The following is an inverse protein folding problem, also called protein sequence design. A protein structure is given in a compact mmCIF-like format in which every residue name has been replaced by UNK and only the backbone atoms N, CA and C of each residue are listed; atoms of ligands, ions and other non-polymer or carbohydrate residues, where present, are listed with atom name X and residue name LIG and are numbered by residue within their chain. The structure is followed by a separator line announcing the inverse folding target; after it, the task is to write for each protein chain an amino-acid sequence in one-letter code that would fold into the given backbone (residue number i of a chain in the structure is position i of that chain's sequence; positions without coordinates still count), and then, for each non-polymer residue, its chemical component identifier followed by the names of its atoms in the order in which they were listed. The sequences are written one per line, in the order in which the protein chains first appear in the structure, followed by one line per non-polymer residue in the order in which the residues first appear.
data_IF_538094547901
#
_entry.id   IF_538094547901
#
_cell.length_a   1.000
_cell.length_b   1.000
_cell.length_c   1.000
_cell.angle_alpha   90.00
_cell.angle_beta   90.00
_cell.angle_gamma   90.00
#
_symmetry.space_group_name_H-M   'P 1'
#
loop_
_entity.id
_entity.type
_entity.pdbx_description
1 polymer ?
#
# COMPACT_ATOMS: atom_id res chain seq x y z
N UNK A 1 -5.33 24.98 -29.57
CA UNK A 1 -4.48 24.78 -27.58
C UNK A 1 -5.32 24.95 -26.80
N UNK A 2 -6.38 25.69 -26.58
CA UNK A 2 -7.29 25.70 -25.36
C UNK A 2 -8.09 24.47 -25.19
N UNK A 3 -8.06 23.60 -26.74
CA UNK A 3 -9.24 22.40 -26.71
C UNK A 3 -8.68 21.66 -25.65
N UNK A 4 -6.94 21.38 -25.99
CA UNK A 4 -6.67 20.31 -25.02
C UNK A 4 -6.15 20.66 -23.82
N UNK A 5 -6.21 21.84 -23.27
CA UNK A 5 -5.64 22.68 -22.13
C UNK A 5 -7.39 22.14 -21.46
N UNK A 6 -8.16 22.70 -21.79
CA UNK A 6 -9.63 22.02 -20.74
C UNK A 6 -9.56 20.81 -20.55
N UNK A 7 -9.57 19.77 -21.70
CA UNK A 7 -9.68 18.49 -21.28
C UNK A 7 -8.53 18.06 -20.13
N UNK A 8 -7.43 18.22 -19.99
CA UNK A 8 -5.85 18.32 -19.11
C UNK A 8 -7.15 18.67 -17.89
N UNK A 9 -7.50 19.94 -17.85
CA UNK A 9 -7.81 20.00 -16.46
C UNK A 9 -9.23 19.12 -16.08
N UNK A 10 -9.78 18.55 -16.90
CA UNK A 10 -10.98 17.97 -16.57
C UNK A 10 -10.36 16.10 -15.94
N UNK A 11 -9.79 16.09 -16.99
CA UNK A 11 -8.90 15.04 -16.26
C UNK A 11 -8.36 14.45 -15.54
N UNK A 12 -7.52 16.24 -14.59
CA UNK A 12 -6.83 15.99 -13.62
C UNK A 12 -7.96 16.31 -12.47
N UNK A 13 -8.81 17.14 -12.68
CA UNK A 13 -9.96 17.10 -12.02
C UNK A 13 -11.32 15.81 -11.22
N UNK A 14 -11.21 15.27 -11.93
CA UNK A 14 -11.57 13.53 -11.91
C UNK A 14 -10.70 12.74 -11.20
N UNK A 15 -9.03 13.01 -11.60
CA UNK A 15 -8.36 12.35 -10.72
C UNK A 15 -8.34 12.40 -9.33
N UNK A 16 -8.16 13.97 -9.19
CA UNK A 16 -8.49 14.38 -7.50
C UNK A 16 -9.45 13.91 -6.93
N UNK A 17 -10.57 14.05 -7.39
CA UNK A 17 -11.67 13.97 -6.41
C UNK A 17 -12.16 12.03 -6.66
N UNK A 18 -11.47 11.28 -7.75
CA UNK A 18 -11.16 9.79 -7.20
C UNK A 18 -10.02 9.30 -5.94
N UNK A 19 -8.95 9.50 -5.97
CA UNK A 19 -7.77 9.99 -4.95
C UNK A 19 -8.85 10.65 -3.32
N UNK A 20 -9.12 11.90 -3.55
CA UNK A 20 -9.97 12.11 -2.36
C UNK A 20 -11.24 11.09 -2.14
N UNK A 21 -12.04 10.54 -3.07
CA UNK A 21 -12.46 9.37 -2.59
C UNK A 21 -12.26 8.15 -1.78
N UNK A 22 -11.23 7.62 -2.52
CA UNK A 22 -10.62 6.75 -2.27
C UNK A 22 -9.98 7.03 -0.66
N UNK A 23 -9.51 7.86 -0.47
CA UNK A 23 -8.69 8.11 1.03
C UNK A 23 -9.83 8.21 2.01
N UNK A 24 -11.25 8.52 1.38
CA UNK A 24 -12.44 9.22 2.07
C UNK A 24 -13.01 8.00 2.83
N UNK A 25 -12.84 6.80 1.73
CA UNK A 25 -13.55 5.97 1.97
C UNK A 25 -12.46 4.77 3.10
N UNK A 26 -11.42 5.05 2.82
CA UNK A 26 -10.30 4.09 3.61
C UNK A 26 -10.67 4.93 4.99
N UNK A 27 -10.43 6.27 5.33
CA UNK A 27 -10.32 6.39 6.69
C UNK A 27 -11.54 6.59 7.29
N UNK A 28 -12.64 6.79 6.56
CA UNK A 28 -13.71 6.56 7.39
C UNK A 28 -14.14 4.84 7.65
N UNK A 29 -13.98 4.63 6.98
CA UNK A 29 -13.91 2.45 7.34
C UNK A 29 -13.13 2.26 8.84
N UNK A 30 -11.80 2.87 8.39
CA UNK A 30 -10.77 2.75 9.36
C UNK A 30 -11.29 3.18 10.81
N UNK A 31 -11.63 4.33 10.69
CA UNK A 31 -11.99 4.91 12.05
C UNK A 31 -13.27 4.42 12.65
N UNK A 32 -14.00 3.75 12.02
CA UNK A 32 -15.25 2.96 12.18
C UNK A 32 -14.51 1.15 12.55
N UNK A 33 -13.50 0.59 12.19
CA UNK A 33 -12.75 0.03 12.57
C UNK A 33 -11.95 -0.33 14.15
N UNK A 34 -11.65 1.15 13.97
CA UNK A 34 -10.83 1.63 15.32
C UNK A 34 -11.85 1.78 16.40
N UNK A 35 -12.80 2.33 16.46
CA UNK A 35 -13.95 2.74 16.85
C UNK A 35 -14.86 1.64 17.73
N UNK A 36 -14.54 0.38 16.70
CA UNK A 36 -15.15 -1.10 17.31
C UNK A 36 -14.44 -2.05 17.54
N UNK A 37 -12.92 -1.86 17.78
CA UNK A 37 -12.10 -2.79 18.12
C UNK A 37 -12.31 -3.96 17.13
N UNK A 38 -12.43 -3.79 15.98
CA UNK A 38 -12.18 -4.84 14.95
C UNK A 38 -11.13 -4.96 14.74
N UNK A 39 -10.51 -7.00 14.72
CA UNK A 39 -9.35 -7.35 14.61
C UNK A 39 -8.88 -7.16 12.93
N UNK A 40 -9.46 -6.26 12.09
CA UNK A 40 -9.06 -6.04 10.73
C UNK A 40 -9.30 -4.23 10.46
N UNK A 41 -8.45 -3.77 9.47
CA UNK A 41 -8.25 -2.46 9.88
C UNK A 41 -9.03 -1.79 8.23
N UNK A 42 -9.58 -2.34 7.38
CA UNK A 42 -10.21 -2.16 6.30
C UNK A 42 -9.85 -1.16 5.38
N UNK A 43 -8.19 -0.59 5.45
CA UNK A 43 -7.70 0.86 5.41
C UNK A 43 -7.12 0.60 3.89
N UNK A 44 -7.42 -0.61 2.87
CA UNK A 44 -6.99 -0.85 1.65
C UNK A 44 -8.05 -0.15 0.43
N UNK A 45 -9.29 -0.43 0.83
CA UNK A 45 -10.67 -1.07 -0.14
C UNK A 45 -10.29 0.36 -1.25
N UNK A 46 -10.44 1.93 -0.85
CA UNK A 46 -9.88 3.16 -1.71
C UNK A 46 -8.97 2.48 -2.49
N UNK A 47 -7.93 2.10 -1.56
CA UNK A 47 -6.61 1.80 -2.39
C UNK A 47 -6.65 1.17 -3.38
N UNK A 48 -7.25 0.17 -3.13
CA UNK A 48 -7.01 -0.75 -4.20
C UNK A 48 -8.69 -0.70 -5.27
N UNK A 49 -9.67 0.34 -5.31
CA UNK A 49 -10.62 0.83 -6.64
C UNK A 49 -9.37 2.07 -7.00
N UNK A 50 -8.95 2.88 -6.54
CA UNK A 50 -7.73 4.06 -6.98
C UNK A 50 -7.01 3.44 -7.69
N UNK A 51 -5.97 2.53 -7.30
CA UNK A 51 -5.03 1.58 -7.87
C UNK A 51 -5.12 0.89 -8.91
N UNK A 52 -6.62 -0.21 -8.90
CA UNK A 52 -6.96 -0.81 -10.49
C UNK A 52 -7.47 -0.01 -11.32
N UNK A 53 -8.22 1.29 -11.24
CA UNK A 53 -8.55 2.10 -11.91
C UNK A 53 -8.04 3.43 -12.91
N UNK A 54 -7.45 4.22 -11.32
CA UNK A 54 -6.36 5.14 -12.01
C UNK A 54 -4.94 4.62 -12.14
N UNK A 55 -4.59 3.37 -11.54
CA UNK A 55 -2.93 2.80 -11.93
C UNK A 55 -1.76 3.12 -10.70
N UNK A 56 -0.34 2.86 -10.70
CA UNK A 56 0.34 3.03 -9.82
C UNK A 56 0.35 4.26 -8.75
N UNK A 57 0.26 5.47 -9.73
CA UNK A 57 0.72 6.58 -8.87
C UNK A 57 -0.35 6.98 -8.18
N UNK A 58 -1.72 6.72 -8.63
CA UNK A 58 -2.59 7.75 -7.64
C UNK A 58 -3.19 6.66 -6.73
N UNK A 59 -2.54 4.97 -6.88
CA UNK A 59 -3.40 3.71 -5.41
C UNK A 59 -1.62 4.58 -4.70
N UNK A 60 -0.62 4.52 -5.02
CA UNK A 60 0.27 4.79 -3.85
C UNK A 60 -0.34 6.59 -3.32
N UNK A 61 -0.50 7.87 -3.65
CA UNK A 61 -0.94 8.80 -3.06
C UNK A 61 -2.06 8.38 -2.30
N UNK A 62 -2.96 7.51 -2.47
CA UNK A 62 -4.44 6.95 -1.91
C UNK A 62 -3.95 6.56 -0.80
N UNK A 63 -2.95 5.48 -0.71
CA UNK A 63 -2.53 4.52 0.54
C UNK A 63 -2.04 5.60 1.42
N UNK A 64 -0.77 6.39 1.00
CA UNK A 64 0.16 7.13 1.98
C UNK A 64 -0.45 8.23 2.84
N UNK A 65 -1.48 9.39 2.08
CA UNK A 65 -2.50 9.92 2.01
C UNK A 65 -3.69 9.30 3.15
N UNK A 66 -4.32 8.37 3.03
CA UNK A 66 -5.05 7.39 4.30
C UNK A 66 -4.05 7.76 5.15
N UNK A 67 -2.97 6.70 5.61
CA UNK A 67 -2.31 6.33 6.37
C UNK A 67 -2.06 7.58 7.23
N UNK A 68 -1.53 8.51 6.87
CA UNK A 68 -1.23 9.78 7.15
C UNK A 68 -2.44 10.32 8.16
N UNK A 69 -3.79 10.65 7.57
CA UNK A 69 -4.86 10.57 8.17
C UNK A 69 -5.36 9.88 9.18
N UNK A 70 -5.35 9.19 9.11
CA UNK A 70 -4.97 7.80 10.28
C UNK A 70 -4.39 7.90 11.38
N UNK A 71 -3.18 8.55 11.41
CA UNK A 71 -2.59 8.75 12.38
C UNK A 71 -3.21 9.52 13.50
N UNK A 72 -3.56 10.17 13.17
CA UNK A 72 -5.35 11.30 14.05
C UNK A 72 -5.66 10.29 15.16
N UNK A 73 -5.77 9.40 14.62
CA UNK A 73 -6.65 8.47 15.78
C UNK A 73 -6.01 6.86 16.36
N UNK A 74 -4.77 6.85 15.33
CA UNK A 74 -3.98 5.54 15.59
C UNK A 74 -2.79 5.87 14.99
N UNK A 75 -2.05 6.23 16.13
CA UNK A 75 -0.50 6.51 16.13
C UNK A 75 0.47 5.49 15.32
N UNK A 76 0.07 4.67 15.22
CA UNK A 76 0.95 3.30 14.81
C UNK A 76 0.79 3.11 12.67
N UNK A 77 -0.32 3.74 12.20
CA UNK A 77 -0.87 3.89 11.48
C UNK A 77 -0.15 4.11 10.10
N UNK A 78 0.45 5.44 10.35
CA UNK A 78 1.97 5.96 9.80
C UNK A 78 2.78 4.94 8.98
N UNK A 79 3.22 3.45 9.92
CA UNK A 79 4.24 2.90 9.70
C UNK A 79 3.47 1.96 8.75
N UNK A 80 1.85 1.34 8.55
CA UNK A 80 1.30 0.61 7.73
C UNK A 80 1.10 1.24 6.99
N UNK A 81 1.30 2.62 6.19
CA UNK A 81 1.00 3.70 5.10
C UNK A 81 2.43 2.88 3.74
N UNK A 82 3.64 2.14 4.35
CA UNK A 82 4.62 1.38 3.83
C UNK A 82 3.82 0.12 2.94
N UNK A 83 3.58 -0.89 4.16
CA UNK A 83 2.25 -1.74 3.33
C UNK A 83 1.39 -1.42 2.76
N UNK A 84 0.60 -0.52 2.65
CA UNK A 84 -0.78 0.02 1.97
C UNK A 84 0.04 0.18 0.50
N UNK A 85 1.55 0.91 0.82
CA UNK A 85 1.90 1.44 -0.75
C UNK A 85 2.46 -0.02 -1.28
N UNK A 86 2.87 -0.90 -0.63
CA UNK A 86 3.03 -2.31 -1.49
C UNK A 86 1.73 -2.79 -2.01
N UNK A 87 0.94 -2.85 -1.37
CA UNK A 87 -0.24 -3.35 -1.78
C UNK A 87 -0.77 -2.89 -3.01
N UNK A 88 -0.79 -1.26 -3.03
CA UNK A 88 -1.03 -0.37 -4.32
C UNK A 88 -0.08 -0.87 -5.47
N UNK A 89 0.72 -1.11 -5.28
CA UNK A 89 1.80 -1.43 -6.51
C UNK A 89 1.13 -2.93 -7.00
N UNK A 90 1.16 -3.71 -5.72
CA UNK A 90 1.22 -4.98 -6.14
C UNK A 90 -0.57 -4.92 -7.11
N UNK A 91 -1.88 -4.16 -6.60
CA UNK A 91 -2.95 -3.97 -7.16
C UNK A 91 -2.70 -3.81 -8.51
N UNK A 92 -1.85 -2.44 -8.75
CA UNK A 92 -2.12 -1.89 -10.01
C UNK A 92 -1.21 -2.84 -11.26
N UNK A 93 0.02 -3.45 -10.62
CA UNK A 93 1.04 -4.53 -11.13
C UNK A 93 -0.06 -5.61 -11.63
N UNK A 94 -0.88 -6.24 -10.56
CA UNK A 94 -1.63 -7.48 -11.01
C UNK A 94 -2.93 -7.40 -12.10
N UNK A 95 -3.67 -6.14 -11.85
CA UNK A 95 -4.67 -5.97 -13.09
C UNK A 95 -4.18 -5.67 -14.69
N UNK A 96 -3.22 -5.49 -14.63
CA UNK A 96 -2.54 -5.76 -16.01
C UNK A 96 -2.17 -6.90 -16.41
N UNK A 97 -1.94 -7.94 -15.10
CA UNK A 97 -1.31 -9.38 -16.18
C UNK A 97 -2.96 -10.16 -15.64
N UNK A 98 -3.61 -10.02 -14.79
CA UNK A 98 -4.37 -10.72 -14.03
C UNK A 98 -6.13 -10.14 -14.15
N UNK A 99 -6.98 -10.72 -14.80
CA UNK A 99 -8.45 -10.17 -14.57
C UNK A 99 -9.01 -10.68 -12.93
N UNK A 100 -9.50 -9.66 -12.10
CA UNK A 100 -10.43 -10.30 -11.04
C UNK A 100 -11.81 -10.69 -11.89
N UNK A 101 -12.00 -11.06 -12.47
CA UNK A 101 -13.66 -11.80 -12.99
C UNK A 101 -13.26 -13.25 -12.55
N UNK A 102 -12.06 -13.67 -12.40
CA UNK A 102 -11.93 -14.88 -12.50
C UNK A 102 -11.60 -14.94 -10.95
N UNK A 103 -12.55 -16.52 -10.18
CA UNK A 103 -12.44 -16.46 -8.75
C UNK A 103 -10.78 -17.14 -8.05
N UNK A 104 -10.28 -17.85 -9.05
CA UNK A 104 -8.75 -18.46 -8.70
C UNK A 104 -7.47 -17.28 -8.75
N UNK A 105 -8.13 -15.79 -9.29
CA UNK A 105 -7.10 -14.44 -9.33
C UNK A 105 -7.76 -13.96 -8.50
N UNK A 106 -8.27 -13.76 -7.76
CA UNK A 106 -8.80 -13.41 -6.34
C UNK A 106 -8.41 -14.08 -4.93
N UNK A 107 -8.33 -15.91 -5.43
CA UNK A 107 -7.96 -15.81 -4.09
C UNK A 107 -6.04 -16.07 -3.90
N UNK A 108 -5.54 -15.75 -5.18
CA UNK A 108 -4.32 -15.31 -5.32
C UNK A 108 -3.88 -14.42 -5.11
N UNK A 109 -4.50 -13.29 -5.79
CA UNK A 109 -4.36 -11.73 -4.68
C UNK A 109 -4.55 -11.88 -3.00
N UNK A 110 -5.51 -12.94 -2.70
CA UNK A 110 -5.89 -12.35 -1.12
C UNK A 110 -4.65 -12.99 -0.42
N UNK A 111 -4.15 -14.22 -0.77
CA UNK A 111 -3.06 -15.18 -0.52
C UNK A 111 -1.76 -14.46 -0.34
N UNK A 112 -1.13 -13.74 -1.36
CA UNK A 112 -0.24 -13.09 -2.16
C UNK A 112 -0.25 -11.83 -1.11
N UNK A 113 -1.23 -11.18 -1.17
CA UNK A 113 -1.07 -9.98 -0.33
C UNK A 113 -1.24 -9.99 1.02
N UNK A 114 -1.82 -10.74 1.43
CA UNK A 114 -1.99 -11.04 2.95
C UNK A 114 -0.87 -11.27 3.47
N UNK A 115 -0.61 -12.55 3.04
CA UNK A 115 1.08 -12.98 3.40
C UNK A 115 1.71 -12.07 3.53
N UNK A 116 2.49 -11.54 2.52
CA UNK A 116 3.62 -10.12 2.28
C UNK A 116 3.16 -8.96 3.02
N UNK A 117 1.83 -8.49 3.42
CA UNK A 117 0.99 -7.59 4.12
C UNK A 117 1.69 -8.11 5.68
N UNK A 118 0.41 -9.50 5.96
CA UNK A 118 0.46 -9.28 7.40
C UNK A 118 2.31 -9.75 7.92
N UNK A 119 2.91 -10.73 7.19
CA UNK A 119 4.42 -10.82 7.21
C UNK A 119 5.37 -9.40 7.24
N UNK A 120 5.20 -8.60 6.56
CA UNK A 120 5.92 -6.90 6.30
C UNK A 120 5.51 -6.69 8.06
N UNK A 121 4.08 -6.34 8.41
CA UNK A 121 3.36 -5.90 9.50
C UNK A 121 4.12 -6.48 10.80
N UNK A 122 4.32 -7.56 10.66
CA UNK A 122 5.10 -8.46 11.72
C UNK A 122 6.38 -7.79 11.45
N UNK A 123 7.10 -8.06 11.19
CA UNK A 123 8.53 -6.89 11.25
C UNK A 123 8.68 -5.51 11.63
N UNK A 124 7.67 -5.07 11.02
CA UNK A 124 7.85 -3.37 11.53
C UNK A 124 7.04 -3.41 13.12
N UNK A 125 6.35 -4.54 13.47
CA UNK A 125 5.96 -4.53 14.82
C UNK A 125 7.24 -4.68 15.73
N UNK A 126 7.71 -6.20 15.36
CA UNK A 126 9.20 -6.16 16.25
C UNK A 126 10.11 -5.17 15.96
N UNK A 127 10.23 -5.07 14.82
CA UNK A 127 11.86 -3.97 14.34
C UNK A 127 11.70 -2.45 15.17
N UNK A 128 10.67 -1.83 15.29
CA UNK A 128 10.25 -0.95 15.37
C UNK A 128 9.34 -0.56 17.46
N UNK A 129 9.28 -1.84 17.50
CA UNK A 129 8.14 -1.29 18.87
C UNK A 129 8.50 -2.93 19.84
N UNK A 130 9.23 -3.66 19.35
CA UNK A 130 9.46 -4.77 20.04
C UNK A 130 8.62 -5.89 20.38
N UNK A 131 7.89 -5.85 19.66
CA UNK A 131 6.53 -7.08 19.83
C UNK A 131 5.68 -6.37 19.34
N UNK A 132 4.10 -6.87 19.38
CA UNK A 132 2.62 -7.00 18.59
C UNK A 132 2.10 -5.68 19.48
N UNK A 133 1.46 -4.78 18.36
CA UNK A 133 0.95 -3.80 18.68
C UNK A 133 -0.35 -3.82 18.75
N UNK A 134 -1.18 -4.96 18.21
CA UNK A 134 -2.31 -4.96 17.95
C UNK A 134 -3.04 -5.68 19.43
N UNK A 135 -3.96 -5.00 20.08
CA UNK A 135 -4.82 -6.03 21.05
C UNK A 135 -5.38 -6.98 20.82
N UNK A 136 -5.53 -7.60 19.75
CA UNK A 136 -6.35 -8.95 19.38
C UNK A 136 -5.22 -9.92 19.47
N UNK A 137 -3.78 -9.62 18.89
CA UNK A 137 -2.72 -10.48 19.13
C UNK A 137 -2.18 -10.83 20.11
N UNK A 138 -2.32 -9.50 20.80
CA UNK A 138 -1.90 -9.49 22.01
C UNK A 138 -2.92 -10.76 23.48
N UNK A 139 -4.13 -10.43 23.14
CA UNK A 139 -4.97 -11.34 23.67
C UNK A 139 -5.11 -13.02 23.38
N UNK A 140 -4.42 -13.20 22.08
CA UNK A 140 -4.58 -14.52 21.29
C UNK A 140 -3.15 -15.31 22.25
N UNK A 141 -1.96 -14.12 21.98
CA UNK A 141 -0.72 -14.65 22.33
C UNK A 141 -0.91 -14.88 24.16
N UNK A 142 -1.92 -14.46 24.67
CA UNK A 142 -1.43 -14.65 26.27
C UNK A 142 -2.67 -16.07 26.64
N UNK A 143 -3.66 -16.20 25.52
CA UNK A 143 -4.55 -17.36 25.59
C UNK A 143 -4.03 -18.84 25.93
N UNK A 144 -3.07 -18.61 24.43
CA UNK A 144 -2.33 -19.76 23.88
C UNK A 144 -0.69 -19.77 24.93
N UNK A 145 -0.83 -19.16 26.15
CA UNK A 145 0.46 -19.11 26.91
C UNK A 145 2.13 -19.05 26.11
N UNK A 146 1.75 -17.99 25.36
CA UNK A 146 3.43 -18.05 24.94
C UNK A 146 3.88 -16.61 25.03
N UNK A 147 5.32 -17.69 26.20
CA UNK A 147 6.11 -17.03 27.31
C UNK A 147 7.42 -16.75 26.45
N UNK A 148 7.53 -17.43 25.82
CA UNK A 148 8.92 -17.29 24.60
C UNK A 148 9.11 -16.04 24.12
N UNK A 149 9.84 -15.65 23.66
CA UNK A 149 9.90 -14.47 22.89
C UNK A 149 9.72 -15.19 21.60
N UNK A 150 10.66 -16.21 21.42
CA UNK A 150 10.94 -16.67 19.43
C UNK A 150 9.52 -17.23 19.24
N UNK A 151 8.51 -18.13 20.35
CA UNK A 151 7.20 -18.36 20.15
C UNK A 151 6.31 -17.35 19.73
N UNK A 152 6.46 -16.57 20.58
CA UNK A 152 5.86 -15.08 20.76
C UNK A 152 5.84 -14.46 19.23
N UNK A 153 7.02 -14.18 18.40
CA UNK A 153 7.50 -13.59 17.07
C UNK A 153 6.35 -14.52 15.87
N UNK A 154 6.45 -16.01 16.45
CA UNK A 154 6.14 -17.09 15.33
C UNK A 154 4.79 -17.28 15.44
N UNK A 155 3.71 -16.98 16.64
CA UNK A 155 2.74 -16.90 16.86
C UNK A 155 2.36 -15.60 15.81
N UNK A 156 3.03 -14.58 16.84
CA UNK A 156 2.45 -13.28 15.98
C UNK A 156 2.26 -12.91 14.50
N UNK A 157 3.50 -13.74 14.01
CA UNK A 157 3.38 -14.06 12.38
C UNK A 157 2.42 -14.68 11.82
N UNK A 158 1.50 -15.77 12.73
CA UNK A 158 1.04 -16.70 11.92
C UNK A 158 -0.38 -15.88 12.32
N UNK A 159 -0.91 -15.44 13.27
CA UNK A 159 -2.05 -14.24 13.33
C UNK A 159 -2.09 -13.32 12.39
N UNK A 160 -1.19 -12.15 12.35
CA UNK A 160 -0.99 -11.44 11.40
C UNK A 160 -1.65 -11.66 9.95
N UNK A 161 -1.11 -12.92 9.40
CA UNK A 161 -0.51 -13.68 8.21
C UNK A 161 -2.38 -13.81 7.65
N UNK A 162 -2.80 -14.74 8.73
CA UNK A 162 -4.12 -14.98 8.90
C UNK A 162 -5.64 -13.62 8.89
N UNK A 163 -5.24 -12.89 9.97
CA UNK A 163 -5.95 -11.51 10.12
C UNK A 163 -5.61 -10.58 8.44
N UNK A 164 -4.51 -10.13 8.27
CA UNK A 164 -4.12 -10.15 6.65
C UNK A 164 -5.53 -10.17 5.70
N UNK A 165 -4.95 -11.58 5.87
CA UNK A 165 -5.84 -12.56 4.37
C UNK A 165 -7.56 -12.78 4.31
N UNK A 166 -8.10 -12.32 5.79
CA UNK A 166 -9.35 -11.89 6.17
C UNK A 166 -9.60 -10.24 5.62
N UNK A 167 -8.45 -9.59 6.07
CA UNK A 167 -8.73 -8.12 5.48
C UNK A 167 -9.13 -7.76 4.03
N UNK A 168 -8.00 -8.61 3.46
CA UNK A 168 -7.63 -8.46 2.24
C UNK A 168 -8.98 -9.27 1.27
N UNK A 169 -9.59 -10.22 1.85
CA UNK A 169 -10.46 -10.91 1.43
C UNK A 169 -12.10 -9.85 1.54
N UNK A 170 -12.30 -9.09 2.37
CA UNK A 170 -13.11 -8.40 2.78
C UNK A 170 -12.66 -6.98 1.53
N UNK A 171 -11.46 -6.67 1.78
CA UNK A 171 -11.26 -5.74 0.80
C UNK A 171 -10.98 -5.57 -0.80
N UNK A 172 -11.07 -6.52 -1.12
CA UNK A 172 -10.86 -6.75 -2.22
C UNK A 172 -13.00 -6.89 -3.01
N UNK A 173 -13.75 -7.71 -2.19
CA UNK A 173 -14.49 -8.06 -2.77
C UNK A 173 -15.47 -6.66 -2.44
N UNK A 174 -15.09 -6.05 -1.38
CA UNK A 174 -16.02 -4.71 -1.12
C UNK A 174 -15.52 -3.66 -2.65
N UNK A 175 -14.31 -3.71 -2.50
CA UNK A 175 -14.02 -2.94 -3.68
C UNK A 175 -14.60 -3.12 -5.22
N UNK A 176 -14.54 -4.52 -5.36
CA UNK A 176 -15.16 -5.07 -6.89
C UNK A 176 -16.34 -4.68 -6.71
N UNK A 177 -16.97 -4.96 -5.48
CA UNK A 177 -18.85 -4.42 -5.89
C UNK A 177 -18.61 -2.63 -5.91
N UNK A 178 -18.01 -1.88 -5.34
CA UNK A 178 -17.64 -0.87 -5.76
C UNK A 178 -17.77 -0.47 -7.14
N UNK A 179 -16.20 -1.01 -7.78
CA UNK A 179 -16.02 -1.32 -9.23
C UNK A 179 -17.12 -1.12 -10.37
N UNK A 180 -18.08 -2.25 -9.78
CA UNK A 180 -19.26 -3.00 -10.33
C UNK A 180 -20.46 -2.08 -10.87
N UNK A 181 -20.13 -1.07 -9.73
CA UNK A 181 -21.74 -0.20 -10.09
C UNK A 181 -20.79 1.59 -10.47
N UNK A 182 -19.16 1.46 -10.72
CA UNK A 182 -19.03 2.04 -11.82
C UNK A 182 -18.74 2.44 -13.18
N UNK A 183 -19.63 3.40 -14.06
CA UNK A 183 -19.86 3.74 -15.53
C UNK A 183 -18.57 3.48 -16.31
N UNK A 184 -18.44 2.49 -17.62
CA UNK A 184 -17.33 2.34 -17.82
C UNK A 184 -16.73 3.19 -18.63
N UNK A 185 -17.39 4.63 -18.71
CA UNK A 185 -16.92 5.85 -19.50
C UNK A 185 -16.29 6.98 -18.35
N UNK A 186 -16.51 6.36 -17.20
CA UNK A 186 -15.86 7.14 -15.84
C UNK A 186 -14.65 6.18 -15.98
N UNK A 187 -14.18 5.09 -15.69
CA UNK A 187 -13.13 4.23 -15.56
C UNK A 187 -12.40 4.13 -16.95
N UNK A 188 -12.51 4.73 -17.98
CA UNK A 188 -11.65 4.96 -19.09
C UNK A 188 -11.32 6.48 -19.08
N UNK A 189 -12.00 7.31 -18.84
CA UNK A 189 -11.47 8.66 -18.73
C UNK A 189 -10.51 8.42 -16.85
N UNK A 190 -10.71 7.64 -15.70
CA UNK A 190 -9.70 7.45 -14.88
C UNK A 190 -8.14 6.70 -15.36
N UNK A 191 -8.71 5.53 -16.55
CA UNK A 191 -6.81 5.37 -16.83
C UNK A 191 -6.47 6.40 -17.94
N UNK A 192 -7.06 7.30 -18.02
CA UNK A 192 -6.34 8.27 -18.90
C UNK A 192 -5.55 9.81 -18.21
N UNK A 193 -6.09 9.38 -16.61
CA UNK A 193 -5.44 10.59 -15.25
C UNK A 193 -4.14 11.05 -16.23
N UNK A 194 -4.06 12.69 -16.32
CA UNK A 194 -2.47 13.12 -16.79
C UNK A 194 -1.58 12.75 -16.00
N UNK A 195 -1.11 11.92 -15.01
CA UNK A 195 -0.20 11.32 -14.72
C UNK A 195 0.63 10.17 -15.55
N UNK A 196 0.42 10.05 -16.88
CA UNK A 196 1.03 9.46 -18.00
C UNK A 196 1.51 8.19 -17.39
N UNK A 197 0.92 7.40 -16.98
CA UNK A 197 0.92 6.07 -16.52
C UNK A 197 -0.21 4.45 -17.83
N UNK A 198 -0.46 5.46 -18.93
CA UNK A 198 -1.11 4.93 -20.38
C UNK A 198 -0.21 3.63 -20.51
N UNK A 199 -0.17 2.41 -20.84
CA UNK A 199 0.27 1.32 -21.17
C UNK A 199 1.20 1.76 -22.48
N UNK A 200 2.45 1.66 -22.68
CA UNK A 200 3.35 2.04 -23.94
C UNK A 200 2.09 1.53 -25.31
N UNK A 201 1.80 1.82 -26.41
CA UNK A 201 1.56 1.10 -27.44
C UNK A 201 2.64 0.23 -27.81
N UNK A 202 2.18 -0.75 -28.61
CA UNK A 202 3.22 -1.89 -29.04
C UNK A 202 4.30 -1.24 -29.95
N UNK A 203 3.56 -0.08 -30.59
CA UNK A 203 5.18 0.58 -31.52
C UNK A 203 5.53 1.18 -31.03
N UNK A 204 5.06 2.02 -29.83
CA UNK A 204 6.25 3.24 -28.83
C UNK A 204 7.41 1.59 -28.17
N UNK A 205 6.65 0.85 -27.60
CA UNK A 205 7.88 -0.10 -27.38
C UNK A 205 8.88 -0.46 -28.49
N UNK A 206 7.99 -0.82 -29.57
CA UNK A 206 9.64 -0.80 -30.59
C UNK A 206 9.88 -0.07 -30.77
N UNK A 207 9.53 1.18 -30.94
CA UNK A 207 10.62 2.24 -31.21
C UNK A 207 11.62 2.61 -29.77
N UNK A 208 11.15 2.07 -28.73
CA UNK A 208 12.20 2.14 -27.68
C UNK A 208 13.03 1.04 -27.59
N UNK A 209 12.69 0.06 -28.12
CA UNK A 209 13.94 -1.23 -28.05
C UNK A 209 14.85 -0.91 -29.57
N UNK A 210 14.43 -0.30 -30.98
CA UNK A 210 15.04 0.13 -31.54
C UNK A 210 16.31 1.19 -31.36
N UNK A 211 16.07 1.95 -30.13
CA UNK A 211 16.80 3.23 -29.30
C UNK A 211 17.84 2.71 -28.60
N UNK A 212 17.05 1.58 -27.63
CA UNK A 212 17.85 0.89 -26.54
C UNK A 212 19.13 0.64 -26.94
N UNK A 213 19.35 -0.39 -28.19
CA UNK A 213 20.59 -0.58 -28.85
C UNK A 213 21.82 0.20 -29.04
N UNK A 214 21.46 1.47 -28.13
CA UNK A 214 22.77 3.06 -28.59
C UNK A 214 23.08 3.23 -27.08
N UNK A 215 22.60 2.65 -26.33
CA UNK A 215 22.76 2.76 -24.58
C UNK A 215 23.80 1.99 -24.27
N UNK A 216 25.12 1.88 -23.65
CA UNK A 216 26.17 0.66 -23.22
C UNK A 216 25.53 0.54 -21.82
N UNK A 217 24.79 1.48 -21.00
CA UNK A 217 24.55 1.18 -19.72
C UNK A 217 22.80 1.03 -18.85
N UNK A 218 22.53 0.17 -18.88
CA UNK A 218 20.65 -0.32 -18.21
C UNK A 218 20.93 0.98 -17.62
N UNK A 219 19.20 1.44 -17.61
CA UNK A 219 18.91 2.19 -16.72
C UNK A 219 18.87 1.82 -15.83
N UNK A 220 17.78 0.60 -15.55
CA UNK A 220 17.24 -0.29 -14.48
C UNK A 220 18.50 -0.12 -13.52
N UNK A 221 20.08 -0.55 -13.74
CA UNK A 221 20.80 -1.09 -13.19
C UNK A 221 21.37 0.49 -12.56
N UNK A 222 21.28 1.56 -13.16
CA UNK A 222 21.80 2.96 -12.75
C UNK A 222 20.57 3.36 -11.36
N UNK A 223 19.01 3.26 -11.83
CA UNK A 223 18.36 3.29 -10.68
C UNK A 223 18.30 2.42 -9.43
N UNK A 224 18.01 1.60 -9.85
CA UNK A 224 18.62 0.18 -8.72
C UNK A 224 19.76 0.94 -7.73
N UNK A 225 20.69 0.95 -8.32
CA UNK A 225 22.23 1.54 -7.19
C UNK A 225 21.49 3.01 -6.49
N UNK A 226 21.17 4.18 -7.49
CA UNK A 226 20.44 5.20 -6.98
C UNK A 226 19.59 4.62 -5.50
N UNK A 227 18.45 3.66 -6.00
CA UNK A 227 17.49 3.79 -4.67
C UNK A 227 18.32 2.99 -3.66
N UNK A 228 18.93 2.14 -3.65
CA UNK A 228 19.84 1.18 -2.51
C UNK A 228 20.94 2.02 -1.84
N UNK A 229 21.60 3.32 -2.73
CA UNK A 229 22.65 4.13 -1.69
C UNK A 229 21.11 4.97 -1.09
N UNK A 230 20.16 5.50 -1.53
CA UNK A 230 19.96 6.10 -0.54
C UNK A 230 19.01 5.28 0.87
N UNK A 231 18.41 4.34 0.39
CA UNK A 231 17.85 3.41 1.44
C UNK A 231 19.30 3.03 2.34
N UNK A 232 20.63 2.82 2.31
CA UNK A 232 21.58 2.49 3.06
C UNK A 232 21.56 4.24 3.26
N UNK A 233 21.92 5.60 3.00
CA UNK A 233 22.06 6.56 3.60
C UNK A 233 21.32 6.73 4.85
N UNK A 234 19.81 6.61 4.17
CA UNK A 234 18.74 6.67 5.51
C UNK A 234 18.66 5.36 6.32
N UNK A 235 18.98 4.38 6.18
CA UNK A 235 19.50 3.14 7.39
C UNK A 235 20.22 3.83 8.29
N UNK A 236 21.74 4.33 7.72
CA UNK A 236 22.80 5.14 8.54
C UNK A 236 22.29 6.34 9.49
N UNK A 237 21.36 6.87 8.65
CA UNK A 237 21.23 8.14 9.39
C UNK A 237 20.19 8.01 10.30
N UNK A 238 19.53 6.81 10.45
CA UNK A 238 18.51 6.90 11.83
C UNK A 238 19.15 5.80 12.71
N UNK A 239 20.66 4.71 12.48
CA UNK A 239 21.43 4.50 12.87
C UNK A 239 21.97 5.21 14.04
N UNK A 240 22.46 6.72 13.67
CA UNK A 240 23.56 7.27 14.18
C UNK A 240 22.52 8.41 15.20
N UNK A 241 20.65 8.62 15.05
CA UNK A 241 19.72 9.18 15.85
C UNK A 241 20.12 8.46 16.92
N UNK A 242 20.10 6.76 16.77
CA UNK A 242 19.90 6.28 17.69
C UNK A 242 20.87 5.99 18.82
N UNK A 243 22.20 6.26 18.69
CA UNK A 243 23.43 6.42 19.33
C UNK A 243 23.73 8.03 19.68
N UNK A 244 22.59 8.89 19.52
CA UNK A 244 22.35 10.25 20.06
C UNK A 244 21.93 10.19 21.46
N UNK A 245 23.02 10.51 23.06
CA UNK A 245 22.91 10.56 24.08
C UNK A 245 21.73 11.54 24.38
N UNK A 246 21.14 12.31 23.55
CA UNK A 246 20.05 13.85 24.01
C UNK A 246 18.62 12.81 23.28
N UNK A 247 18.96 11.61 22.32
CA UNK A 247 17.52 11.20 22.34
C UNK A 247 17.51 9.99 23.24
N UNK A 248 18.09 9.52 23.25
CA UNK A 248 17.78 8.65 24.70
C UNK A 248 17.32 9.10 26.00
N UNK A 249 17.95 10.66 26.42
CA UNK A 249 17.73 11.02 27.42
C UNK A 249 15.88 11.46 27.64
N UNK A 250 15.50 11.80 26.29
CA UNK A 250 14.20 12.38 25.78
C UNK A 250 12.95 10.89 26.05
N UNK A 251 13.71 9.75 25.66
CA UNK A 251 12.81 8.84 25.66
C UNK A 251 12.80 7.94 27.10
N UNK A 252 13.97 8.19 28.00
CA UNK A 252 14.01 7.93 29.57
C UNK A 252 13.62 8.83 30.34
N UNK A 253 12.77 9.95 29.88
CA UNK A 253 12.65 10.97 31.01
C UNK A 253 10.89 10.65 30.48
N UNK A 254 10.34 9.78 29.90
CA UNK A 254 8.63 9.94 29.72
C UNK A 254 7.86 8.62 30.14
#
# INVERSE_FOLDING_TARGET
MKANTYRNKKYNLLGVGTISFGIAVNVIISYVSYKLDLPIFLDTIGTIIVAAMGGLFPGIVTAVVTNLICTVFNNIAVYFGFVNTLVAIYVAWFVRKRSFRKIQNIILFILVSGIISGGISVLIQWGLFGGPQQDYTLRILSAIGAEDEFYRFFMSLVINICMDIIDKSISIAAALAVIHFIPSKARAIMQEMGWRQRPLSPEEIREMDEHAGKTHHSVKRRMTLMLLAISVATLMRTMSITEDPVFLCVTLFR
#
